data_IF_894078170664
#
_entry.id   IF_894078170664
#
_cell.length_a   1.000
_cell.length_b   1.000
_cell.length_c   1.000
_cell.angle_alpha   90.00
_cell.angle_beta   90.00
_cell.angle_gamma   90.00
#
_symmetry.space_group_name_H-M   'P 1'
#
loop_
_entity.id
_entity.type
_entity.pdbx_description
1 polymer ?
#
# COMPACT_ATOMS: atom_id res chain seq x y z
N UNK A 1 12.28 -11.91 -37.80
CA UNK A 1 11.43 -11.53 -36.80
C UNK A 1 11.09 -11.69 -34.80
N UNK A 2 11.21 -10.41 -34.30
CA UNK A 2 11.80 -10.36 -32.75
C UNK A 2 12.44 -9.33 -32.07
N UNK A 3 12.87 -8.66 -32.83
CA UNK A 3 13.30 -7.13 -32.49
C UNK A 3 12.22 -5.77 -33.02
N UNK A 4 12.21 -4.20 -32.04
CA UNK A 4 11.71 -3.60 -32.05
C UNK A 4 11.90 -3.08 -33.08
N UNK A 5 11.59 -2.04 -34.13
CA UNK A 5 11.88 -1.48 -35.49
C UNK A 5 13.25 -0.83 -35.15
N UNK A 6 13.23 0.07 -34.05
CA UNK A 6 14.21 0.85 -33.53
C UNK A 6 14.66 0.03 -32.13
N UNK A 7 15.98 -0.65 -32.23
CA UNK A 7 16.21 -1.04 -30.84
C UNK A 7 16.70 0.16 -30.04
N UNK A 8 17.01 -0.06 -29.11
CA UNK A 8 16.66 1.27 -27.71
C UNK A 8 17.47 0.24 -26.50
N UNK A 9 18.60 0.24 -26.23
CA UNK A 9 19.49 -0.21 -24.88
C UNK A 9 19.21 0.24 -23.43
N UNK A 10 18.76 1.57 -24.08
CA UNK A 10 17.87 2.06 -22.68
C UNK A 10 16.84 1.74 -21.93
N UNK A 11 16.43 0.72 -22.97
CA UNK A 11 14.79 0.14 -22.39
C UNK A 11 15.20 -1.71 -22.52
N UNK A 12 16.12 -2.36 -22.31
CA UNK A 12 16.82 -3.41 -22.02
C UNK A 12 16.50 -3.76 -20.49
N UNK A 13 15.63 -4.83 -20.07
CA UNK A 13 15.88 -4.22 -18.41
C UNK A 13 16.64 -5.46 -18.18
N UNK A 14 17.21 -6.30 -18.98
CA UNK A 14 18.27 -7.44 -18.21
C UNK A 14 19.03 -7.82 -19.35
N UNK A 15 20.08 -7.98 -19.17
CA UNK A 15 21.72 -8.63 -20.48
C UNK A 15 22.22 -9.31 -19.49
N UNK A 16 22.46 -10.48 -19.50
CA UNK A 16 23.60 -11.31 -18.92
C UNK A 16 24.46 -12.16 -19.98
N UNK A 17 25.72 -12.52 -19.54
CA UNK A 17 26.42 -13.98 -20.32
C UNK A 17 26.55 -15.24 -19.50
N UNK A 18 25.98 -16.25 -19.69
CA UNK A 18 26.41 -17.32 -19.25
C UNK A 18 27.27 -18.54 -19.82
N UNK A 19 27.78 -19.28 -19.20
CA UNK A 19 28.78 -19.90 -19.70
C UNK A 19 27.95 -21.49 -20.34
N UNK A 20 27.79 -22.01 -21.61
CA UNK A 20 27.38 -22.85 -21.90
C UNK A 20 28.04 -24.32 -22.22
N UNK A 21 26.86 -24.88 -21.98
CA UNK A 21 27.89 -26.83 -21.46
C UNK A 21 27.25 -27.78 -23.16
N UNK A 22 27.79 -28.89 -23.58
CA UNK A 22 27.98 -29.80 -24.46
C UNK A 22 26.49 -30.49 -24.08
N UNK A 23 25.76 -31.06 -24.34
CA UNK A 23 24.97 -32.30 -23.96
C UNK A 23 24.91 -33.59 -24.97
N UNK A 24 25.17 -34.75 -24.41
CA UNK A 24 25.63 -35.67 -25.00
C UNK A 24 24.25 -36.47 -26.13
N UNK A 25 23.06 -35.56 -26.63
CA UNK A 25 22.48 -35.83 -27.44
C UNK A 25 21.90 -34.88 -28.70
N UNK A 26 21.40 -34.66 -29.35
CA UNK A 26 20.63 -34.08 -30.09
C UNK A 26 19.27 -33.31 -29.87
N UNK A 27 18.61 -32.11 -29.55
CA UNK A 27 17.68 -30.90 -29.47
C UNK A 27 17.27 -30.46 -30.63
N UNK A 28 16.29 -31.05 -31.13
CA UNK A 28 15.94 -30.02 -32.46
C UNK A 28 14.68 -28.98 -32.14
N UNK A 29 14.24 -28.91 -30.88
CA UNK A 29 13.30 -27.67 -30.82
C UNK A 29 13.78 -26.83 -29.59
N UNK A 30 14.20 -25.56 -29.81
CA UNK A 30 14.57 -24.94 -28.92
C UNK A 30 13.92 -24.83 -27.66
N UNK A 31 14.72 -25.10 -26.32
CA UNK A 31 13.74 -25.28 -25.61
C UNK A 31 13.88 -24.50 -24.36
N UNK A 32 13.41 -23.41 -23.81
CA UNK A 32 13.01 -22.79 -22.26
C UNK A 32 12.28 -23.06 -21.37
N UNK A 33 13.11 -23.53 -20.08
CA UNK A 33 12.62 -24.35 -19.05
C UNK A 33 13.15 -23.29 -17.55
N UNK A 34 11.93 -23.61 -16.89
CA UNK A 34 12.43 -22.99 -15.67
C UNK A 34 12.51 -23.30 -14.60
N UNK A 35 13.57 -24.27 -14.10
CA UNK A 35 14.33 -25.32 -13.24
C UNK A 35 14.86 -25.01 -12.25
N UNK A 36 14.81 -25.66 -10.90
CA UNK A 36 15.99 -25.61 -9.82
C UNK A 36 15.18 -24.83 -9.21
N UNK A 37 13.27 -24.95 -9.14
CA UNK A 37 12.67 -24.17 -8.35
C UNK A 37 13.23 -24.19 -6.94
N UNK A 38 13.03 -22.61 -6.51
CA UNK A 38 13.33 -22.73 -4.90
C UNK A 38 12.75 -21.58 -4.27
N UNK A 39 12.00 -21.35 -3.08
CA UNK A 39 11.59 -20.25 -2.24
C UNK A 39 12.49 -18.80 -3.08
N UNK A 40 13.64 -19.02 -3.05
CA UNK A 40 14.51 -17.89 -3.28
C UNK A 40 14.74 -17.74 -4.66
N UNK A 41 13.99 -18.70 -5.72
CA UNK A 41 15.19 -18.59 -7.43
C UNK A 41 14.37 -19.54 -8.17
N UNK A 42 15.12 -19.55 -9.44
CA UNK A 42 14.91 -20.79 -9.97
C UNK A 42 16.50 -20.61 -11.14
N UNK A 43 16.26 -21.44 -12.43
CA UNK A 43 16.83 -21.22 -13.00
C UNK A 43 15.99 -21.49 -14.57
N UNK A 44 16.62 -20.41 -14.98
CA UNK A 44 16.29 -20.00 -16.79
C UNK A 44 17.22 -20.71 -17.50
N UNK A 45 16.82 -21.69 -17.71
CA UNK A 45 17.58 -23.08 -19.17
C UNK A 45 16.85 -22.95 -19.80
N UNK A 46 18.06 -23.16 -21.08
CA UNK A 46 17.92 -22.84 -22.39
C UNK A 46 18.66 -24.24 -23.24
N UNK A 47 17.91 -24.81 -24.05
CA UNK A 47 18.77 -26.26 -24.35
C UNK A 47 18.30 -25.76 -26.14
N UNK A 48 19.34 -26.37 -26.88
CA UNK A 48 19.38 -26.26 -28.13
C UNK A 48 20.27 -27.26 -28.77
N UNK A 49 19.79 -27.81 -30.00
CA UNK A 49 21.18 -28.80 -30.67
C UNK A 49 22.12 -29.42 -29.32
N UNK A 50 22.87 -29.23 -29.65
CA UNK A 50 24.07 -30.02 -28.20
C UNK A 50 24.56 -28.70 -27.18
N UNK A 51 23.64 -27.50 -27.17
CA UNK A 51 24.20 -26.10 -26.15
C UNK A 51 23.04 -26.33 -25.25
N UNK A 52 23.30 -26.30 -24.00
CA UNK A 52 22.85 -26.18 -22.48
C UNK A 52 23.48 -24.89 -22.20
N UNK A 53 22.31 -23.95 -21.55
CA UNK A 53 22.79 -23.00 -21.04
C UNK A 53 21.84 -22.66 -19.43
N UNK A 54 22.47 -21.83 -18.33
CA UNK A 54 21.47 -21.82 -17.47
C UNK A 54 21.69 -20.12 -17.01
N UNK A 55 20.77 -19.66 -16.85
CA UNK A 55 20.75 -18.16 -16.23
C UNK A 55 19.72 -18.38 -14.49
N UNK A 56 20.53 -18.49 -13.62
CA UNK A 56 20.38 -18.51 -12.26
C UNK A 56 19.34 -17.12 -12.11
N UNK A 57 18.34 -17.09 -11.40
CA UNK A 57 17.54 -15.82 -10.92
C UNK A 57 16.89 -16.49 -9.49
N UNK A 58 16.90 -14.97 -9.07
CA UNK A 58 16.51 -14.89 -7.66
C UNK A 58 14.80 -14.19 -7.99
N UNK A 59 13.92 -14.34 -6.76
CA UNK A 59 12.89 -13.69 -6.27
C UNK A 59 12.68 -13.34 -5.16
N UNK A 60 12.25 -11.74 -4.82
CA UNK A 60 12.23 -12.07 -3.14
C UNK A 60 10.82 -12.27 -2.41
N UNK A 61 10.46 -13.62 -2.41
CA UNK A 61 9.84 -14.46 -2.17
C UNK A 61 9.54 -14.30 -0.44
N UNK A 62 10.84 -14.30 0.09
CA UNK A 62 10.73 -13.80 1.68
C UNK A 62 10.48 -12.67 2.32
N UNK A 63 11.00 -12.00 1.76
CA UNK A 63 10.58 -10.61 1.99
C UNK A 63 9.33 -9.79 1.90
N UNK A 64 8.39 -10.55 1.09
CA UNK A 64 7.30 -10.40 0.73
C UNK A 64 6.32 -11.62 1.63
N UNK A 65 6.70 -12.34 1.72
CA UNK A 65 5.72 -13.61 2.94
C UNK A 65 5.78 -13.01 4.08
N UNK A 66 7.47 -12.49 4.58
CA UNK A 66 6.91 -11.94 5.87
C UNK A 66 6.69 -10.65 5.88
N UNK A 67 6.63 -9.87 4.94
CA UNK A 67 5.62 -8.51 4.98
C UNK A 67 4.35 -8.76 5.23
N UNK A 68 4.28 -10.32 4.43
CA UNK A 68 2.59 -10.24 4.37
C UNK A 68 2.30 -11.17 5.94
N UNK A 69 3.21 -12.00 6.40
CA UNK A 69 3.11 -12.40 7.93
C UNK A 69 2.73 -11.14 8.93
N UNK A 70 3.68 -10.43 8.84
CA UNK A 70 3.63 -9.39 9.85
C UNK A 70 2.50 -8.32 9.76
N UNK A 71 1.98 -8.31 8.87
CA UNK A 71 0.30 -6.94 8.41
C UNK A 71 -0.51 -7.91 9.04
N UNK A 72 -0.52 -9.23 8.64
CA UNK A 72 -1.64 -10.53 9.28
C UNK A 72 -1.64 -10.20 11.03
N UNK A 73 -0.23 -10.74 11.39
CA UNK A 73 -0.06 -10.95 12.79
C UNK A 73 -0.31 -9.59 13.67
N UNK A 74 -0.07 -8.63 13.19
CA UNK A 74 0.25 -7.14 13.66
C UNK A 74 -1.43 -6.82 14.45
N UNK A 75 -2.16 -7.14 13.30
CA UNK A 75 -3.78 -6.70 13.14
C UNK A 75 -3.81 -5.67 12.55
N UNK A 76 -4.75 -5.06 12.26
CA UNK A 76 -5.77 -3.93 11.59
C UNK A 76 -4.15 -2.55 11.49
N UNK A 77 -3.75 -1.97 10.20
CA UNK A 77 -2.99 -0.58 10.65
C UNK A 77 -3.94 0.66 11.04
N UNK A 78 -3.00 1.71 10.92
CA UNK A 78 -3.75 3.00 11.64
C UNK A 78 -5.02 3.31 10.29
N UNK A 79 -4.70 3.10 9.19
CA UNK A 79 -5.49 3.24 7.87
C UNK A 79 -6.25 1.95 7.82
N UNK A 80 -6.10 1.04 7.84
CA UNK A 80 -7.44 0.01 8.18
C UNK A 80 -8.53 0.65 9.10
N UNK A 81 -8.33 0.91 10.21
CA UNK A 81 -9.19 1.47 11.01
C UNK A 81 -9.72 2.55 10.77
N UNK A 82 -8.91 3.71 10.04
CA UNK A 82 -9.41 4.99 9.58
C UNK A 82 -10.45 4.58 8.41
N UNK A 83 -9.82 3.85 7.54
CA UNK A 83 -10.87 3.86 6.54
C UNK A 83 -12.61 2.68 6.93
N UNK A 84 -12.37 1.90 7.72
CA UNK A 84 -13.27 1.14 8.32
C UNK A 84 -14.34 2.01 8.99
N UNK A 85 -14.25 3.28 9.77
CA UNK A 85 -14.39 4.06 10.36
C UNK A 85 -15.24 5.11 9.63
N UNK A 86 -14.59 5.17 8.55
CA UNK A 86 -15.39 6.75 7.80
C UNK A 86 -15.99 5.85 6.84
N UNK A 87 -15.78 4.40 6.69
CA UNK A 87 -16.80 3.67 5.73
C UNK A 87 -18.13 3.91 6.77
N UNK A 88 -17.85 3.55 8.22
CA UNK A 88 -19.44 3.64 8.83
C UNK A 88 -20.14 4.53 8.89
N UNK A 89 -19.57 5.68 9.30
CA UNK A 89 -19.99 7.14 9.12
C UNK A 89 -20.41 7.37 7.66
N UNK A 90 -20.05 6.94 6.58
CA UNK A 90 -20.44 7.29 5.23
C UNK A 90 -21.86 6.56 4.94
N UNK A 91 -21.93 5.18 5.60
CA UNK A 91 -22.98 4.19 5.03
C UNK A 91 -24.49 4.31 6.01
N UNK A 92 -24.15 5.14 7.40
CA UNK A 92 -24.71 5.07 8.28
C UNK A 92 -24.94 3.95 9.15
N UNK A 93 -24.11 3.53 9.66
CA UNK A 93 -23.50 2.00 10.05
C UNK A 93 -23.32 2.50 11.69
N UNK A 94 -22.90 1.59 12.39
CA UNK A 94 -22.86 1.61 14.27
C UNK A 94 -21.74 2.49 14.35
N UNK A 95 -22.06 4.04 14.64
CA UNK A 95 -21.40 5.17 14.31
C UNK A 95 -20.62 5.08 15.84
N UNK A 96 -21.27 4.44 16.81
CA UNK A 96 -20.10 3.89 18.41
C UNK A 96 -18.78 3.03 17.90
N UNK A 97 -18.80 2.53 16.91
CA UNK A 97 -17.68 1.48 16.49
C UNK A 97 -16.97 2.27 15.66
N UNK A 98 -17.59 2.85 14.84
CA UNK A 98 -17.20 4.08 14.15
C UNK A 98 -16.20 5.15 14.54
N UNK A 99 -17.02 5.85 15.71
CA UNK A 99 -16.33 6.01 17.09
C UNK A 99 -14.94 5.27 17.86
N UNK A 100 -14.80 4.25 17.86
CA UNK A 100 -13.82 3.16 18.44
C UNK A 100 -12.72 3.00 17.71
N UNK A 101 -13.14 2.97 16.20
CA UNK A 101 -11.89 2.50 15.56
C UNK A 101 -11.41 3.77 14.73
N UNK A 102 -11.92 4.89 14.63
CA UNK A 102 -11.26 6.46 14.92
C UNK A 102 -10.23 6.90 15.68
N UNK A 103 -10.86 6.60 16.88
CA UNK A 103 -10.05 6.83 17.81
C UNK A 103 -8.89 5.61 18.10
N UNK A 104 -8.94 4.51 17.53
CA UNK A 104 -7.86 3.39 17.64
C UNK A 104 -6.91 3.43 16.13
N UNK A 105 -7.29 4.05 15.51
CA UNK A 105 -6.66 5.04 14.09
C UNK A 105 -5.62 5.90 14.67
N UNK A 106 -6.26 7.52 15.41
CA UNK A 106 -5.51 8.22 15.63
C UNK A 106 -4.75 7.90 16.88
N UNK A 107 -4.90 6.68 17.43
CA UNK A 107 -3.76 6.11 18.67
C UNK A 107 -2.58 5.49 18.19
N UNK A 108 -2.75 4.88 16.74
CA UNK A 108 -1.94 4.53 15.90
C UNK A 108 -1.16 5.40 15.19
N UNK A 109 -1.66 6.25 14.89
CA UNK A 109 -0.97 7.80 14.39
C UNK A 109 -0.31 8.57 14.62
N UNK A 110 1.33 8.99 14.75
CA UNK A 110 2.17 9.68 15.49
C UNK A 110 1.99 11.21 15.02
N UNK A 111 1.86 11.35 14.23
CA UNK A 111 0.87 13.11 13.34
C UNK A 111 -0.15 13.15 13.21
N UNK A 112 -1.38 12.74 13.59
CA UNK A 112 -2.52 12.77 13.04
C UNK A 112 -2.74 13.73 11.76
N UNK A 113 -2.95 13.78 10.50
CA UNK A 113 -3.42 15.12 9.46
C UNK A 113 -4.67 16.42 9.70
N UNK A 114 -4.72 16.96 9.69
CA UNK A 114 -5.73 17.89 9.48
C UNK A 114 -7.10 17.17 9.05
N UNK A 115 -6.72 16.82 8.02
CA UNK A 115 -8.45 15.46 7.04
C UNK A 115 -8.52 14.80 8.22
N UNK A 116 -7.72 13.89 8.87
CA UNK A 116 -7.73 12.77 9.83
C UNK A 116 -8.55 13.09 11.08
N UNK A 117 -8.10 14.49 11.47
CA UNK A 117 -8.67 14.98 12.53
C UNK A 117 -10.01 15.42 12.78
N UNK A 118 -10.64 16.05 10.69
CA UNK A 118 -11.86 16.50 10.46
C UNK A 118 -12.79 15.42 10.43
N UNK A 119 -12.31 14.08 10.41
CA UNK A 119 -13.19 13.20 10.15
C UNK A 119 -13.89 12.24 11.37
N UNK A 120 -12.49 12.30 12.41
CA UNK A 120 -12.72 11.85 13.70
C UNK A 120 -13.84 13.02 14.54
N UNK A 121 -13.62 14.68 13.68
CA UNK A 121 -14.66 15.24 14.39
C UNK A 121 -16.33 15.23 14.22
N UNK A 122 -16.13 14.82 12.86
CA UNK A 122 -17.83 14.39 12.21
C UNK A 122 -17.89 12.68 12.87
N UNK A 123 -17.34 11.83 13.01
CA UNK A 123 -17.67 10.79 13.60
C UNK A 123 -18.25 11.14 15.08
N UNK A 124 -17.39 11.68 15.75
CA UNK A 124 -17.43 12.10 17.51
C UNK A 124 -19.16 13.13 16.98
N UNK A 125 -19.08 13.87 16.22
CA UNK A 125 -20.45 14.79 16.27
C UNK A 125 -22.12 13.81 15.82
N UNK A 126 -21.88 12.63 15.18
CA UNK A 126 -22.37 11.67 14.41
C UNK A 126 -22.90 10.57 15.70
N UNK A 127 -22.14 10.63 16.50
CA UNK A 127 -21.89 9.90 17.32
C UNK A 127 -22.52 10.24 18.68
N UNK A 128 -23.29 11.97 18.85
CA UNK A 128 -23.64 12.86 19.47
C UNK A 128 -22.74 13.32 20.65
N UNK A 129 -21.51 12.84 20.70
CA UNK A 129 -20.17 13.48 21.47
C UNK A 129 -20.18 14.94 21.10
N UNK A 130 -21.00 15.51 20.97
CA UNK A 130 -20.30 17.16 20.89
C UNK A 130 -19.26 18.42 21.54
N UNK A 131 -18.59 17.20 22.58
CA UNK A 131 -17.51 17.71 22.84
C UNK A 131 -16.44 17.67 22.03
N UNK A 132 -16.66 16.07 22.68
CA UNK A 132 -15.16 15.66 21.82
C UNK A 132 -15.00 16.15 20.18
N UNK A 133 -16.15 16.05 19.45
CA UNK A 133 -16.34 16.78 17.96
C UNK A 133 -15.47 18.02 17.72
N UNK A 134 -16.46 19.00 18.84
CA UNK A 134 -15.59 20.28 18.84
C UNK A 134 -14.02 20.00 19.16
N UNK A 135 -13.50 19.45 20.15
CA UNK A 135 -12.39 19.49 20.47
C UNK A 135 -11.28 18.82 18.90
N UNK A 136 -11.66 17.75 18.49
CA UNK A 136 -11.22 17.34 17.08
C UNK A 136 -11.14 18.19 16.27
N UNK A 137 -12.20 18.81 15.91
CA UNK A 137 -12.57 19.93 14.87
C UNK A 137 -11.47 22.04 15.03
N UNK A 138 -11.24 21.66 16.85
CA UNK A 138 -10.56 22.76 16.80
C UNK A 138 -8.86 22.07 16.48
N UNK A 139 -8.66 21.11 16.90
CA UNK A 139 -7.38 20.38 16.16
C UNK A 139 -7.09 20.68 14.55
N UNK A 140 -8.04 20.19 14.16
CA UNK A 140 -7.91 19.97 12.36
C UNK A 140 -7.84 21.41 11.72
N UNK A 141 -8.42 22.72 12.78
CA UNK A 141 -8.64 23.90 11.89
C UNK A 141 -7.10 24.75 12.60
N UNK A 142 -6.25 24.25 13.77
CA UNK A 142 -5.43 24.63 13.61
C UNK A 142 -4.16 23.92 12.52
N UNK A 143 -4.22 22.51 12.48
CA UNK A 143 -3.47 21.97 11.13
C UNK A 143 -3.51 22.46 9.70
N UNK A 144 -5.06 22.44 9.76
CA UNK A 144 -5.45 23.18 8.75
C UNK A 144 -4.99 24.79 7.75
N UNK A 145 -4.92 25.59 9.11
CA UNK A 145 -4.18 26.56 9.14
C UNK A 145 -2.44 26.45 9.27
N UNK A 146 -1.99 25.68 9.34
CA UNK A 146 -0.49 25.49 9.70
C UNK A 146 -0.03 24.77 8.01
N UNK A 147 -0.73 24.45 7.35
CA UNK A 147 -1.11 23.44 6.13
C UNK A 147 -1.29 24.23 4.95
N UNK A 148 -1.86 26.10 4.99
CA UNK A 148 -2.48 26.40 4.35
C UNK A 148 -3.63 26.09 3.67
N UNK A 149 -4.50 25.27 3.72
CA UNK A 149 -5.67 24.55 3.37
C UNK A 149 -6.90 25.47 3.69
N UNK A 150 -7.19 26.54 2.96
CA UNK A 150 -8.67 27.27 3.31
C UNK A 150 -9.84 26.44 3.06
N UNK A 151 -10.10 24.96 2.72
CA UNK A 151 -10.99 24.51 2.59
C UNK A 151 -11.57 23.77 3.68
N UNK A 152 -10.20 23.03 4.10
CA UNK A 152 -10.65 22.61 5.52
C UNK A 152 -10.88 23.44 6.63
N UNK A 153 -10.24 24.66 6.42
CA UNK A 153 -10.02 26.23 7.65
C UNK A 153 -11.69 26.45 7.68
N UNK A 154 -12.38 26.28 6.60
CA UNK A 154 -13.75 26.80 6.64
C UNK A 154 -14.80 25.73 6.81
N UNK A 155 -14.64 24.29 6.77
CA UNK A 155 -15.18 23.22 6.68
C UNK A 155 -15.38 22.75 8.25
N UNK A 156 -14.03 23.34 9.25
CA UNK A 156 -14.02 23.30 10.63
C UNK A 156 -14.26 24.54 11.04
N UNK A 157 -14.25 25.63 10.18
CA UNK A 157 -15.12 27.28 11.33
C UNK A 157 -16.51 26.66 11.26
N UNK A 158 -17.38 26.31 10.11
CA UNK A 158 -18.74 26.22 9.58
C UNK A 158 -19.00 25.38 11.34
N UNK A 159 -18.51 23.78 10.89
CA UNK A 159 -19.21 22.84 12.06
C UNK A 159 -18.79 23.50 13.46
N UNK A 160 -18.04 24.24 13.75
CA UNK A 160 -17.46 25.27 15.20
C UNK A 160 -18.83 25.85 15.25
N UNK A 161 -18.91 27.14 14.56
CA UNK A 161 -20.24 27.46 14.41
C UNK A 161 -21.35 26.98 14.75
N UNK A 162 -21.79 26.11 13.93
CA UNK A 162 -22.96 25.29 14.31
C UNK A 162 -23.16 24.56 15.55
N UNK A 163 -22.09 24.56 16.14
CA UNK A 163 -21.99 23.58 17.47
C UNK A 163 -21.86 24.91 18.53
N UNK A 164 -21.78 25.97 18.30
CA UNK A 164 -21.94 27.28 19.11
C UNK A 164 -20.27 27.17 19.84
N UNK A 165 -19.32 26.88 19.26
CA UNK A 165 -17.80 26.43 19.92
C UNK A 165 -16.87 27.96 19.12
N UNK A 166 -17.41 28.59 18.54
CA UNK A 166 -17.14 30.02 18.18
C UNK A 166 -17.73 31.07 18.29
#
# INVERSE_FOLDING_TARGET
>A
WGNPQNWDDAKVAAKTTVKTYEVPFNVETYTIDVNQISNSGAALEFIWEKTYAAVPFTVPTDTKVTSSIDRVMNGPSANDYYAAAVYYLEEGKDINKAKEWIDKSMSLTETPRFWQLRKKSLIYAAAGDKKGAIEAAKKSLAAAKEAGNDDYVKMNTDSLKEWGAM
#
